data_IF_144461500831
#
_entry.id   IF_144461500831
#
_cell.length_a   1.000
_cell.length_b   1.000
_cell.length_c   1.000
_cell.angle_alpha   90.00
_cell.angle_beta   90.00
_cell.angle_gamma   90.00
#
_symmetry.space_group_name_H-M   'P 1'
#
loop_
_entity.id
_entity.type
_entity.pdbx_description
1 polymer ?
#
# COMPACT_ATOMS: atom_id res chain seq x y z
N UNK A 1 -20.18 -15.70 -13.27
CA UNK A 1 -19.88 -16.10 -11.96
C UNK A 1 -17.92 -15.54 -11.49
N UNK A 2 -17.72 -14.41 -11.62
CA UNK A 2 -16.61 -14.82 -12.07
C UNK A 2 -15.75 -15.25 -10.67
N UNK A 3 -15.19 -16.21 -10.75
CA UNK A 3 -14.38 -17.01 -9.56
C UNK A 3 -12.98 -16.58 -9.68
N UNK A 4 -12.99 -15.35 -8.68
CA UNK A 4 -12.04 -14.79 -8.22
C UNK A 4 -11.02 -15.35 -7.16
N UNK A 5 -9.43 -16.06 -7.37
CA UNK A 5 -8.58 -16.17 -6.81
C UNK A 5 -8.54 -15.39 -5.22
N UNK A 6 -8.06 -16.14 -4.25
CA UNK A 6 -8.23 -15.64 -2.82
C UNK A 6 -7.19 -14.21 -3.03
N UNK A 7 -6.19 -15.03 -3.65
CA UNK A 7 -5.07 -13.54 -3.89
C UNK A 7 -5.44 -12.47 -4.86
N UNK A 8 -6.37 -12.55 -5.48
CA UNK A 8 -7.19 -11.20 -6.11
C UNK A 8 -8.43 -10.61 -5.60
N UNK A 9 -8.74 -11.36 -4.45
CA UNK A 9 -9.77 -10.91 -3.57
C UNK A 9 -9.27 -10.20 -2.30
N UNK A 10 -8.43 -10.74 -1.69
CA UNK A 10 -6.99 -9.99 -1.04
C UNK A 10 -6.25 -8.37 -1.34
N UNK A 11 -5.78 -8.73 -2.48
CA UNK A 11 -5.13 -7.53 -3.21
C UNK A 11 -6.73 -6.24 -3.61
N UNK A 12 -7.70 -6.69 -4.19
CA UNK A 12 -8.88 -5.32 -4.04
C UNK A 12 -8.98 -5.03 -3.13
N UNK A 13 -9.22 -5.99 -1.69
CA UNK A 13 -9.69 -5.50 -0.44
C UNK A 13 -8.14 -4.15 -0.26
N UNK A 14 -7.01 -4.80 -0.54
CA UNK A 14 -5.92 -3.49 0.19
C UNK A 14 -5.91 -2.28 -0.84
N UNK A 15 -6.10 -2.56 -1.95
CA UNK A 15 -6.42 -1.56 -3.30
C UNK A 15 -7.86 -0.66 -2.51
N UNK A 16 -8.62 -1.29 -2.65
CA UNK A 16 -9.99 -0.48 -1.72
C UNK A 16 -9.44 0.26 -0.55
N UNK A 17 -9.14 -0.35 0.05
CA UNK A 17 -8.60 0.46 1.32
C UNK A 17 -7.81 1.28 1.23
N UNK A 18 -7.13 1.30 0.60
CA UNK A 18 -6.22 2.67 -0.02
C UNK A 18 -6.89 3.70 -0.79
N UNK A 19 -8.28 3.47 -1.15
CA UNK A 19 -8.59 4.34 -2.11
C UNK A 19 -9.16 5.31 -1.43
N UNK A 20 -10.51 4.22 -0.25
CA UNK A 20 -11.42 5.30 0.63
C UNK A 20 -10.62 6.15 1.35
N UNK A 21 -9.65 5.34 2.42
CA UNK A 21 -8.80 7.12 2.62
C UNK A 21 -8.07 7.84 2.08
N UNK A 22 -7.36 7.64 0.98
CA UNK A 22 -7.38 8.63 0.03
C UNK A 22 -8.46 9.48 -0.50
N UNK A 23 -9.66 9.22 -0.36
CA UNK A 23 -10.79 9.74 -0.79
C UNK A 23 -10.97 10.52 0.73
N UNK A 24 -11.19 10.22 2.05
CA UNK A 24 -11.06 10.77 2.86
C UNK A 24 -10.37 11.99 3.16
N UNK A 25 -9.19 11.69 2.88
CA UNK A 25 -7.93 12.19 3.05
C UNK A 25 -8.29 14.02 2.22
N UNK A 26 -8.56 13.41 0.97
CA UNK A 26 -9.17 14.90 0.03
C UNK A 26 -10.34 15.74 0.21
N UNK A 27 -10.57 15.65 1.69
CA UNK A 27 -11.69 16.07 2.23
C UNK A 27 -10.93 17.15 3.56
N UNK A 28 -9.88 16.82 3.73
CA UNK A 28 -9.57 17.03 5.48
C UNK A 28 -8.23 17.81 5.03
N UNK A 29 -8.48 18.54 4.37
CA UNK A 29 -6.82 20.18 4.39
C UNK A 29 -6.05 20.19 5.49
N UNK A 30 -6.89 20.63 6.76
CA UNK A 30 -5.79 21.23 8.12
C UNK A 30 -5.94 20.31 9.06
N UNK A 31 -5.60 19.19 9.03
CA UNK A 31 -5.35 17.64 9.89
C UNK A 31 -4.43 16.83 9.78
N UNK A 32 -3.36 16.74 10.67
CA UNK A 32 -2.46 15.99 10.15
C UNK A 32 -2.80 14.53 10.61
N UNK A 33 -2.53 14.12 9.65
CA UNK A 33 -2.93 12.33 9.01
C UNK A 33 -1.32 11.45 9.37
N UNK A 34 -1.89 10.17 10.51
CA UNK A 34 -1.14 9.39 10.57
C UNK A 34 -1.62 7.92 10.26
N UNK A 35 -1.03 7.61 9.03
CA UNK A 35 -1.71 6.29 8.76
C UNK A 35 -0.54 4.80 9.13
N UNK A 36 -1.18 3.97 9.96
CA UNK A 36 -0.23 2.73 10.00
C UNK A 36 -0.46 1.83 8.42
N UNK A 37 0.49 1.89 7.87
CA UNK A 37 0.66 1.17 5.81
C UNK A 37 -0.73 2.48 5.28
N UNK A 38 -0.05 1.84 4.28
CA UNK A 38 -0.51 2.68 2.78
C UNK A 38 -0.21 2.21 1.64
N UNK A 39 -0.11 2.80 0.33
CA UNK A 39 -0.09 2.16 -0.82
C UNK A 39 1.31 1.24 -1.16
N UNK A 40 2.61 1.95 -0.40
CA UNK A 40 3.66 1.01 -0.40
C UNK A 40 3.38 -0.16 0.35
N UNK A 41 3.40 -0.50 1.23
CA UNK A 41 3.22 -1.74 1.92
C UNK A 41 2.38 -2.88 0.62
N UNK A 42 0.93 -2.35 0.09
CA UNK A 42 0.39 -3.43 -0.59
C UNK A 42 1.27 -3.64 -2.18
N UNK A 43 1.85 -2.67 -2.25
CA UNK A 43 2.95 -2.99 -3.37
C UNK A 43 4.14 -3.75 -2.96
N UNK A 44 4.78 -3.54 -2.09
CA UNK A 44 6.43 -4.42 -1.58
C UNK A 44 5.55 -5.44 -1.23
N UNK A 45 4.59 -5.93 -0.78
CA UNK A 45 3.69 -7.62 -0.29
C UNK A 45 3.31 -8.12 -1.51
N UNK A 46 2.76 -7.59 -2.72
CA UNK A 46 3.36 -7.68 -4.14
C UNK A 46 3.90 -8.48 -4.50
N UNK A 47 5.45 -7.05 -4.39
CA UNK A 47 6.56 -7.57 -5.08
C UNK A 47 7.03 -8.67 -4.83
N UNK A 48 7.41 -8.94 -3.23
CA UNK A 48 7.90 -10.14 -2.83
C UNK A 48 7.44 -11.31 -3.17
N UNK A 49 6.06 -11.18 -2.91
CA UNK A 49 5.32 -12.59 -3.71
C UNK A 49 5.57 -13.21 -5.27
N UNK A 50 5.88 -12.29 -6.01
CA UNK A 50 6.54 -12.08 -7.51
C UNK A 50 8.21 -12.54 -7.73
N UNK A 51 7.95 -14.06 -7.73
CA UNK A 51 9.34 -14.01 -7.90
C UNK A 51 10.31 -13.66 -9.39
N UNK A 52 9.59 -12.81 -9.64
CA UNK A 52 10.06 -12.04 -11.00
C UNK A 52 11.17 -10.92 -10.93
N UNK A 53 11.62 -10.91 -11.22
CA UNK A 53 13.53 -10.29 -10.94
C UNK A 53 12.91 -8.91 -12.30
N UNK A 54 12.17 -8.49 -12.75
CA UNK A 54 11.50 -7.95 -13.34
C UNK A 54 11.68 -6.33 -12.70
N UNK A 55 12.51 -5.50 -13.45
CA UNK A 55 12.61 -4.06 -13.14
C UNK A 55 10.99 -3.18 -12.95
N UNK A 56 10.44 -3.68 -12.01
CA UNK A 56 9.09 -2.72 -12.02
C UNK A 56 9.20 -1.19 -11.51
N UNK A 57 8.57 -0.41 -12.73
CA UNK A 57 8.93 0.97 -12.86
C UNK A 57 8.43 1.01 -11.83
N UNK A 58 7.93 1.50 -10.24
CA UNK A 58 6.66 1.60 -9.81
C UNK A 58 6.42 3.47 -9.39
N UNK A 59 5.50 3.85 -9.92
CA UNK A 59 5.52 5.20 -9.53
C UNK A 59 4.17 5.44 -8.77
N UNK A 60 3.81 6.69 -8.07
CA UNK A 60 2.80 6.68 -7.29
C UNK A 60 1.67 7.05 -7.99
N UNK A 61 0.18 6.12 -7.76
CA UNK A 61 -0.65 5.99 -8.66
C UNK A 61 -1.73 7.58 -7.83
N UNK A 62 -1.81 8.36 -9.74
CA UNK A 62 -2.12 9.58 -9.54
C UNK A 62 -3.94 9.76 -9.22
N UNK A 63 -4.21 8.73 -8.47
CA UNK A 63 -5.43 8.10 -7.99
C UNK A 63 -5.68 8.46 -6.21
N UNK A 64 -4.55 7.76 -5.96
CA UNK A 64 -4.78 8.38 -4.35
C UNK A 64 -3.90 9.17 -3.69
N UNK A 65 -3.77 9.87 -2.69
CA UNK A 65 -3.49 11.01 -1.98
C UNK A 65 -1.61 10.30 -1.59
N UNK A 66 -0.87 11.40 -2.06
CA UNK A 66 0.65 10.95 -1.76
C UNK A 66 0.67 11.58 -0.36
N UNK A 67 1.30 11.32 0.49
CA UNK A 67 1.78 11.67 1.93
C UNK A 67 2.72 12.55 1.61
N UNK A 68 3.15 13.49 2.14
CA UNK A 68 3.99 14.79 2.50
C UNK A 68 5.22 13.97 2.84
N UNK A 69 5.29 12.45 4.10
CA UNK A 69 6.39 11.67 4.47
C UNK A 69 5.84 10.87 4.30
N UNK A 70 6.83 9.68 4.16
CA UNK A 70 6.87 8.13 4.66
C UNK A 70 7.95 7.71 5.87
N UNK A 71 7.50 7.48 6.97
CA UNK A 71 8.25 6.87 7.98
C UNK A 71 8.37 4.88 7.71
N UNK A 72 9.57 4.53 7.19
CA UNK A 72 9.67 3.43 7.21
C UNK A 72 10.42 2.52 8.05
N UNK A 73 10.00 1.85 9.37
CA UNK A 73 10.70 1.50 10.35
C UNK A 73 11.18 -0.22 9.72
N UNK A 74 12.42 -0.18 9.78
CA UNK A 74 13.14 -1.32 9.44
C UNK A 74 13.01 -1.70 10.56
N UNK A 75 13.17 -3.59 10.89
CA UNK A 75 13.06 -4.07 11.81
C UNK A 75 14.41 -5.19 11.48
N UNK A 76 15.97 -5.40 11.88
CA UNK A 76 16.47 -6.16 11.77
C UNK A 76 15.62 -7.73 12.39
N UNK A 77 15.45 -8.90 11.84
CA UNK A 77 15.01 -10.20 12.38
C UNK A 77 15.76 -10.79 13.58
N UNK A 78 17.14 -10.60 13.31
CA UNK A 78 18.48 -10.81 14.06
C UNK A 78 17.92 -10.34 15.81
N UNK A 79 17.48 -9.08 15.33
CA UNK A 79 17.46 -8.30 16.81
C UNK A 79 15.42 -8.26 17.74
N UNK A 80 14.82 -9.43 16.89
CA UNK A 80 13.72 -10.16 17.41
C UNK A 80 14.33 -11.44 18.23
N UNK A 81 14.86 -11.00 19.48
CA UNK A 81 14.64 -11.91 20.43
C UNK A 81 12.91 -12.54 21.03
#
# INVERSE_FOLDING_TARGET
>A
MIMLSTKSVRRAYYNLGNLIISLELKNQSDIINILDRYWPSTIIYQLAKSNENNQIKISWPNYLVQPALIIYIYVDEIERC
#
